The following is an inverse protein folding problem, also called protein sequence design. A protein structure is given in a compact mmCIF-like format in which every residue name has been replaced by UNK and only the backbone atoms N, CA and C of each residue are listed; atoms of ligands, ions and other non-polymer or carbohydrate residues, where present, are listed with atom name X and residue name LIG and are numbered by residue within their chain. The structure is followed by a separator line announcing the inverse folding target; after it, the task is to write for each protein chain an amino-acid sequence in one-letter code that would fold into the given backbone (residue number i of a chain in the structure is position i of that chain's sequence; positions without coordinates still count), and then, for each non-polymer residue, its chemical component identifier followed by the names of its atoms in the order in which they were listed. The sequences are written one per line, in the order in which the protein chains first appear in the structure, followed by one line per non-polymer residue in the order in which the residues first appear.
data_IF_317846770555
#
_entry.id   IF_317846770555
#
_cell.length_a   1.000
_cell.length_b   1.000
_cell.length_c   1.000
_cell.angle_alpha   90.00
_cell.angle_beta   90.00
_cell.angle_gamma   90.00
#
_symmetry.space_group_name_H-M   'P 1'
#
loop_
_entity.id
_entity.type
_entity.pdbx_description
1 polymer ?
#
# COMPACT_ATOMS: atom_id res chain seq x y z
N UNK A 1 -16.44 -7.27 3.53
CA UNK A 1 -15.74 -5.57 4.62
C UNK A 1 -17.55 -5.13 4.40
N UNK A 2 -17.97 -4.72 5.37
CA UNK A 2 -18.77 -3.87 6.25
C UNK A 2 -18.93 -3.04 5.45
N UNK A 3 -18.07 -2.05 5.74
CA UNK A 3 -17.90 -0.66 4.84
C UNK A 3 -18.62 -0.57 3.41
N UNK A 4 -17.30 -1.48 2.73
CA UNK A 4 -17.87 -1.94 1.35
C UNK A 4 -19.59 -1.82 0.86
N UNK A 5 -20.04 -2.83 2.22
CA UNK A 5 -21.12 -3.41 1.93
C UNK A 5 -22.42 -2.32 2.35
N UNK A 6 -22.27 -1.80 3.23
CA UNK A 6 -23.29 -1.07 3.94
C UNK A 6 -23.36 0.61 3.57
N UNK A 7 -22.11 1.15 3.32
CA UNK A 7 -21.91 2.62 3.33
C UNK A 7 -22.26 3.30 2.24
N UNK A 8 -22.89 4.59 2.08
CA UNK A 8 -23.08 4.83 0.84
C UNK A 8 -21.76 5.76 -0.24
N UNK A 9 -21.98 5.92 -0.84
CA UNK A 9 -20.66 6.37 -1.83
C UNK A 9 -20.71 8.31 -1.01
N UNK A 10 -21.61 8.51 -0.95
CA UNK A 10 -21.70 9.98 -0.36
C UNK A 10 -21.25 10.43 1.55
N UNK A 11 -21.09 9.30 2.13
CA UNK A 11 -20.96 9.38 3.13
C UNK A 11 -19.46 9.05 3.08
N UNK A 12 -18.92 8.36 2.95
CA UNK A 12 -17.55 7.67 2.40
C UNK A 12 -16.86 8.79 1.88
N UNK A 13 -17.26 9.69 0.49
CA UNK A 13 -16.68 10.53 0.04
C UNK A 13 -16.79 11.90 1.09
N UNK A 14 -17.45 12.00 1.79
CA UNK A 14 -17.98 13.35 3.17
C UNK A 14 -16.50 12.73 4.15
N UNK A 15 -16.55 11.69 4.26
CA UNK A 15 -15.81 11.01 5.53
C UNK A 15 -14.29 11.47 4.76
N UNK A 16 -14.00 10.96 3.81
CA UNK A 16 -12.42 11.38 3.19
C UNK A 16 -12.06 12.33 3.33
N UNK A 17 -13.48 13.21 2.41
CA UNK A 17 -12.75 15.18 2.20
C UNK A 17 -12.19 15.28 4.37
N UNK A 18 -13.30 14.97 5.17
CA UNK A 18 -13.24 15.25 6.26
C UNK A 18 -12.17 14.47 6.77
N UNK A 19 -11.37 13.65 7.11
CA UNK A 19 -9.92 13.38 7.25
C UNK A 19 -8.84 14.09 6.73
N UNK A 20 -9.30 14.02 5.07
CA UNK A 20 -8.44 15.51 5.05
C UNK A 20 -7.93 16.83 5.25
N UNK A 21 -9.36 17.36 5.18
CA UNK A 21 -8.85 18.65 5.66
C UNK A 21 -8.88 18.89 7.23
N UNK A 22 -9.00 17.76 8.18
CA UNK A 22 -8.52 17.64 9.60
C UNK A 22 -7.01 17.45 9.74
N UNK A 23 -6.44 16.72 8.72
CA UNK A 23 -4.96 17.02 8.63
C UNK A 23 -4.08 18.15 8.07
N UNK A 24 -4.88 18.75 7.24
CA UNK A 24 -4.71 20.09 7.02
C UNK A 24 -4.56 21.29 7.67
N UNK A 25 -5.51 21.14 8.41
CA UNK A 25 -6.20 22.12 9.93
C UNK A 25 -5.18 21.73 10.73
N UNK A 26 -4.34 20.67 10.86
CA UNK A 26 -3.75 20.30 12.07
C UNK A 26 -1.98 20.83 11.77
N UNK A 27 -1.71 21.11 10.21
CA UNK A 27 -0.83 21.54 9.83
C UNK A 27 0.11 20.28 9.05
N UNK A 28 -0.67 19.14 8.93
CA UNK A 28 0.59 17.95 8.19
C UNK A 28 -0.10 18.45 6.43
N UNK A 29 1.17 18.04 5.91
CA UNK A 29 1.16 18.39 4.53
C UNK A 29 1.32 16.64 3.90
N UNK A 30 0.47 16.10 3.72
CA UNK A 30 0.40 14.71 3.05
C UNK A 30 0.73 14.67 1.44
N UNK A 31 1.20 13.70 1.09
CA UNK A 31 1.75 13.50 -0.05
C UNK A 31 0.82 12.50 -1.10
N UNK A 32 0.23 11.33 -0.10
CA UNK A 32 -0.32 10.78 -1.19
C UNK A 32 -1.21 10.48 0.29
N UNK A 33 -2.47 9.41 -0.48
CA UNK A 33 -3.60 9.03 1.11
C UNK A 33 -3.25 6.97 0.59
N UNK A 34 -4.25 6.61 1.52
CA UNK A 34 -4.74 5.41 1.47
C UNK A 34 -5.32 4.98 2.15
N UNK A 35 -5.99 3.90 2.38
CA UNK A 35 -7.09 3.59 3.01
C UNK A 35 -6.94 1.85 3.68
N UNK A 36 -7.45 1.77 4.88
CA UNK A 36 -7.31 0.62 5.98
C UNK A 36 -7.91 -0.20 5.29
N UNK A 37 -7.24 -1.52 5.30
CA UNK A 37 -7.66 -2.97 4.81
C UNK A 37 -8.66 -2.96 3.07
N UNK A 38 -8.07 -2.46 2.85
CA UNK A 38 -8.84 -2.15 1.27
C UNK A 38 -9.82 -1.39 1.18
N UNK A 39 -10.45 -0.82 2.31
CA UNK A 39 -11.77 -0.69 2.44
C UNK A 39 -12.53 0.47 1.32
N UNK A 40 -11.90 0.87 0.22
CA UNK A 40 -12.26 1.52 -0.39
C UNK A 40 -11.58 1.18 -2.29
N UNK A 41 -11.55 0.44 -2.04
CA UNK A 41 -11.09 -0.25 -2.98
C UNK A 41 -12.36 -0.98 -4.22
N UNK A 42 -13.24 -1.80 -3.49
CA UNK A 42 -14.59 -1.82 -3.74
C UNK A 42 -14.08 -3.79 -3.98
N UNK A 43 -12.99 -4.40 -4.01
CA UNK A 43 -12.81 -5.38 -4.31
C UNK A 43 -13.48 -6.82 -4.03
N UNK A 44 -13.90 -6.42 -2.88
CA UNK A 44 -14.67 -7.61 -2.13
C UNK A 44 -16.52 -7.87 -2.51
N UNK A 45 -16.44 -6.38 -2.85
CA UNK A 45 -18.21 -6.26 -3.04
C UNK A 45 -18.69 -6.57 -4.66
N UNK A 46 -17.70 -6.03 -5.51
CA UNK A 46 -17.29 -5.47 -6.72
C UNK A 46 -17.91 -4.05 -6.86
N UNK A 47 -17.90 -3.05 -6.21
CA UNK A 47 -18.44 -1.96 -6.25
C UNK A 47 -17.28 -1.41 -6.41
N UNK A 48 -16.29 -1.55 -7.32
CA UNK A 48 -15.47 -0.62 -7.89
C UNK A 48 -15.44 1.09 -7.95
N UNK A 49 -16.48 1.21 -8.14
CA UNK A 49 -17.16 2.99 -7.96
C UNK A 49 -16.51 3.65 -6.74
N UNK A 50 -16.09 2.53 -5.69
CA UNK A 50 -15.57 3.17 -4.50
C UNK A 50 -13.98 3.99 -4.85
N UNK A 51 -13.18 3.00 -5.29
CA UNK A 51 -12.15 3.41 -5.76
C UNK A 51 -11.63 3.94 -6.76
N UNK A 52 -12.88 4.03 -8.06
CA UNK A 52 -12.93 5.39 -8.80
C UNK A 52 -13.16 6.81 -8.22
N UNK A 53 -14.56 7.00 -7.45
CA UNK A 53 -14.52 8.45 -5.99
C UNK A 53 -13.58 8.68 -5.42
N UNK A 54 -12.32 7.83 -4.70
CA UNK A 54 -11.43 8.10 -4.13
C UNK A 54 -10.12 8.73 -4.62
N UNK A 55 -10.33 8.24 -6.16
CA UNK A 55 -8.78 8.52 -7.30
C UNK A 55 -9.71 9.91 -7.21
N UNK A 56 -11.05 10.27 -7.67
CA UNK A 56 -11.46 11.52 -7.88
C UNK A 56 -10.72 12.75 -7.10
N UNK A 57 -11.40 12.12 -5.21
CA UNK A 57 -11.01 13.04 -4.28
C UNK A 57 -9.79 13.38 -4.05
N UNK A 58 -8.44 11.83 -4.10
CA UNK A 58 -7.35 12.35 -4.11
C UNK A 58 -6.88 13.11 -5.60
N UNK A 59 -7.38 13.08 -6.55
CA UNK A 59 -6.77 14.74 -7.72
C UNK A 59 -7.16 15.35 -7.19
N UNK A 60 -8.33 15.79 -7.13
CA UNK A 60 -8.79 17.28 -5.94
C UNK A 60 -8.16 18.19 -5.76
N UNK A 61 -7.93 17.06 -4.03
CA UNK A 61 -6.56 17.74 -3.35
C UNK A 61 -5.09 17.43 -3.90
N UNK A 62 -4.88 17.07 -5.15
CA UNK A 62 -3.59 16.95 -5.62
C UNK A 62 -2.62 15.61 -5.20
N UNK A 63 -2.86 14.77 -4.30
CA UNK A 63 -2.74 13.68 -3.86
C UNK A 63 -2.46 12.62 -4.68
N UNK A 64 -1.09 11.61 -4.50
CA UNK A 64 -1.23 10.25 -4.89
C UNK A 64 -1.88 9.40 -4.56
N UNK A 65 -2.25 8.19 -4.38
CA UNK A 65 -2.90 7.36 -3.94
C UNK A 65 -2.26 5.68 -4.02
N UNK A 66 -2.30 4.99 -3.15
CA UNK A 66 -2.23 3.49 -2.71
C UNK A 66 -2.95 3.05 -3.89
N UNK A 67 -2.91 2.40 -4.89
CA UNK A 67 -3.20 1.18 -5.90
C UNK A 67 -2.15 0.84 -6.67
N UNK A 68 -2.79 0.27 -7.82
CA UNK A 68 -1.69 -0.33 -8.93
C UNK A 68 -2.05 -0.14 -10.06
N UNK A 69 -0.94 0.44 -11.27
CA UNK A 69 -1.29 0.62 -12.61
C UNK A 69 -0.78 -0.27 -13.69
N UNK A 70 -0.57 -1.24 -13.09
CA UNK A 70 0.53 -2.58 -14.26
C UNK A 70 -0.02 -3.85 -12.89
N UNK A 71 0.49 -4.72 -13.58
CA UNK A 71 -0.04 -6.64 -12.81
C UNK A 71 1.16 -7.38 -13.43
N UNK A 72 1.34 -8.15 -12.61
CA UNK A 72 2.94 -9.17 -13.17
C UNK A 72 2.10 -10.28 -12.02
N UNK A 73 2.33 -11.38 -12.72
CA UNK A 73 1.93 -12.87 -11.94
C UNK A 73 2.82 -13.41 -10.79
N UNK A 74 4.26 -12.48 -10.46
CA UNK A 74 4.90 -12.95 -9.35
C UNK A 74 4.30 -12.37 -8.02
N UNK A 75 3.32 -10.90 -8.04
CA UNK A 75 2.99 -10.54 -7.41
C UNK A 75 1.69 -9.99 -7.31
N UNK A 76 1.08 -11.10 -7.84
CA UNK A 76 -0.68 -11.15 -8.20
C UNK A 76 -0.87 -11.65 -6.27
N UNK A 77 -1.79 -11.02 -5.88
CA UNK A 77 -2.48 -10.73 -4.54
C UNK A 77 -3.04 -12.84 -4.55
N UNK A 78 -2.70 -13.60 -3.47
CA UNK A 78 -3.41 -14.61 -3.15
C UNK A 78 -4.75 -14.49 -3.02
N UNK A 79 -5.42 -15.85 -3.94
CA UNK A 79 -6.47 -16.10 -4.19
C UNK A 79 -7.35 -14.52 -5.09
N UNK A 80 -6.63 -14.24 -5.92
CA UNK A 80 -7.22 -13.22 -6.94
C UNK A 80 -7.16 -13.58 -8.05
N UNK A 81 -8.03 -14.20 -8.96
CA UNK A 81 -8.21 -14.73 -10.29
C UNK A 81 -7.03 -13.56 -10.97
N UNK A 82 -6.22 -13.63 -12.02
CA UNK A 82 -5.30 -13.13 -12.36
C UNK A 82 -5.78 -11.86 -13.55
N UNK A 83 -6.98 -12.52 -14.40
CA UNK A 83 -7.99 -11.63 -15.09
C UNK A 83 -8.73 -10.58 -14.23
N UNK A 84 -8.82 -11.01 -13.28
CA UNK A 84 -9.63 -9.55 -12.37
C UNK A 84 -8.68 -8.76 -11.69
N UNK A 85 -7.03 -9.01 -11.80
CA UNK A 85 -6.30 -8.34 -10.99
C UNK A 85 -6.05 -7.63 -11.98
N UNK A 86 -5.73 -8.19 -13.72
CA UNK A 86 -5.44 -7.50 -14.59
C UNK A 86 -6.30 -6.76 -14.97
N UNK A 87 -7.96 -6.68 -14.97
CA UNK A 87 -8.90 -5.71 -15.36
C UNK A 87 -8.90 -4.65 -14.61
N UNK A 88 -8.51 -4.70 -13.00
CA UNK A 88 -8.45 -3.70 -12.09
C UNK A 88 -7.68 -2.61 -11.97
N UNK A 89 -6.03 -3.03 -12.99
CA UNK A 89 -4.89 -2.40 -13.44
C UNK A 89 -5.34 -1.38 -14.44
N UNK A 90 -6.18 -2.23 -15.30
CA UNK A 90 -7.02 -0.88 -16.08
C UNK A 90 -7.41 -0.24 -16.03
N UNK A 91 -8.14 -0.46 -14.93
CA UNK A 91 -9.18 0.39 -14.19
C UNK A 91 -8.74 1.94 -13.98
N UNK A 92 -7.47 1.42 -13.17
CA UNK A 92 -6.92 2.14 -11.93
C UNK A 92 -6.05 2.78 -12.95
N UNK A 93 -5.47 2.30 -14.25
CA UNK A 93 -4.65 3.54 -14.56
C UNK A 93 -4.99 4.48 -15.87
N UNK A 94 -6.54 3.83 -16.07
CA UNK A 94 -8.11 4.88 -16.64
C UNK A 94 -8.40 5.90 -15.63
N UNK A 95 -8.63 5.87 -14.64
CA UNK A 95 -8.68 6.50 -13.50
C UNK A 95 -7.87 7.93 -13.02
N UNK A 96 -6.47 7.02 -12.61
CA UNK A 96 -5.57 7.63 -12.27
C UNK A 96 -5.59 8.65 -13.43
N UNK A 97 -5.10 8.54 -14.53
CA UNK A 97 -4.86 9.35 -15.86
C UNK A 97 -5.84 10.40 -15.92
N UNK A 98 -7.25 10.10 -15.67
CA UNK A 98 -8.72 10.90 -15.67
C UNK A 98 -8.60 12.37 -14.72
N UNK A 99 -7.64 11.64 -13.27
CA UNK A 99 -8.08 12.87 -12.67
C UNK A 99 -6.74 13.03 -11.52
N UNK A 100 -5.75 12.77 -12.37
CA UNK A 100 -4.57 13.50 -12.42
C UNK A 100 -3.57 12.90 -11.09
N UNK A 101 -4.37 11.45 -10.46
CA UNK A 101 -3.86 11.16 -9.80
C UNK A 101 -2.57 10.13 -9.72
N UNK A 102 -1.18 9.90 -9.45
CA UNK A 102 -0.03 9.47 -8.94
C UNK A 102 -0.17 8.51 -8.38
N UNK A 103 -0.27 7.25 -9.10
CA UNK A 103 -0.50 5.64 -8.44
C UNK A 103 1.14 4.90 -8.98
N UNK A 104 1.66 4.17 -7.90
CA UNK A 104 2.58 3.45 -8.35
C UNK A 104 2.03 2.46 -9.77
N UNK A 105 3.16 2.01 -10.08
CA UNK A 105 3.44 0.92 -10.92
C UNK A 105 2.66 -0.74 -10.21
N UNK A 106 2.96 -0.87 -9.22
CA UNK A 106 2.68 -2.04 -8.23
C UNK A 106 2.33 -2.13 -6.79
N UNK A 107 1.35 -2.91 -6.86
CA UNK A 107 1.37 -3.05 -5.30
C UNK A 107 1.44 -4.56 -4.62
N UNK A 108 2.80 -4.57 -3.79
CA UNK A 108 3.22 -6.03 -3.21
C UNK A 108 2.57 -5.93 -1.91
N UNK A 109 1.52 -7.07 -1.55
CA UNK A 109 0.79 -7.41 -0.25
C UNK A 109 2.20 -8.49 0.20
N UNK A 110 1.92 -8.43 1.21
CA UNK A 110 2.86 -8.95 2.12
C UNK A 110 2.55 -10.25 2.10
N UNK A 111 2.96 -11.73 1.94
CA UNK A 111 2.51 -13.05 2.49
C UNK A 111 2.76 -13.69 3.48
N UNK A 112 2.44 -13.59 4.88
CA UNK A 112 2.71 -13.62 6.22
C UNK A 112 2.52 -14.89 6.00
N UNK A 113 3.90 -16.20 5.73
CA UNK A 113 3.86 -17.76 6.65
C UNK A 113 4.46 -18.05 7.61
N UNK A 114 4.28 -18.93 8.33
CA UNK A 114 4.16 -19.26 9.73
C UNK A 114 5.73 -19.70 9.95
N UNK A 115 6.47 -20.27 8.83
CA UNK A 115 7.94 -20.23 8.61
C UNK A 115 8.38 -19.03 9.03
N UNK A 116 8.41 -18.15 8.30
CA UNK A 116 8.83 -16.26 8.97
C UNK A 116 8.72 -16.39 10.32
N UNK A 117 7.65 -16.95 11.06
CA UNK A 117 8.21 -16.56 12.50
C UNK A 117 8.90 -17.20 13.23
N UNK A 118 10.42 -18.46 12.55
CA UNK A 118 10.92 -18.87 13.37
C UNK A 118 11.73 -18.41 14.29
N UNK A 119 12.70 -17.03 13.64
CA UNK A 119 13.39 -16.73 13.97
C UNK A 119 13.52 -14.75 12.94
N UNK A 120 14.01 -13.92 13.72
CA UNK A 120 14.09 -12.75 12.95
C UNK A 120 15.05 -12.73 11.59
N UNK A 121 16.03 -13.89 12.11
CA UNK A 121 17.13 -13.97 10.28
C UNK A 121 16.34 -14.75 9.35
N UNK A 122 15.78 -15.48 9.58
CA UNK A 122 14.59 -16.18 9.22
C UNK A 122 13.06 -15.06 8.30
N UNK A 123 13.00 -14.41 9.29
CA UNK A 123 11.91 -13.53 8.77
C UNK A 123 12.85 -11.93 7.51
N UNK A 124 13.65 -11.71 8.02
CA UNK A 124 14.46 -11.15 7.00
C UNK A 124 15.00 -11.53 6.17
N UNK A 125 15.50 -12.84 5.93
CA UNK A 125 15.78 -13.29 4.41
C UNK A 125 14.84 -13.81 3.87
N UNK A 126 13.66 -14.29 4.19
CA UNK A 126 11.81 -14.20 3.53
C UNK A 126 11.27 -12.95 2.95
N UNK A 127 11.42 -11.85 3.80
CA UNK A 127 11.04 -10.89 3.37
C UNK A 127 11.93 -9.80 2.05
N UNK A 128 12.96 -10.33 2.25
CA UNK A 128 14.26 -9.54 1.49
C UNK A 128 14.27 -10.22 0.15
N UNK A 129 13.88 -11.59 0.35
CA UNK A 129 13.47 -12.47 -0.64
C UNK A 129 12.36 -11.77 -1.85
N UNK A 130 11.75 -11.70 -0.69
CA UNK A 130 10.65 -11.26 -1.58
C UNK A 130 10.51 -9.61 -2.16
N UNK A 131 11.06 -8.99 -1.84
CA UNK A 131 11.46 -7.07 -2.24
C UNK A 131 11.99 -7.34 -3.26
N UNK A 132 13.15 -8.24 -3.44
CA UNK A 132 14.07 -8.42 -4.88
C UNK A 132 13.37 -8.78 -5.88
N UNK A 133 12.01 -9.92 -5.90
CA UNK A 133 11.62 -10.71 -6.78
C UNK A 133 10.19 -9.53 -6.97
N UNK A 134 10.31 -8.47 -7.77
CA UNK A 134 9.56 -7.92 -8.09
C UNK A 134 9.71 -7.25 -9.53
N UNK A 135 8.80 -7.24 -10.37
CA UNK A 135 8.95 -6.35 -12.08
C UNK A 135 9.67 -5.43 -11.60
N UNK A 136 10.46 -4.93 -12.79
CA UNK A 136 10.93 -3.31 -13.30
C UNK A 136 10.12 -2.31 -13.20
N UNK A 137 10.33 -1.37 -12.19
CA UNK A 137 9.20 0.04 -12.01
C UNK A 137 9.42 0.41 -10.45
N UNK A 138 7.79 0.89 -9.80
CA UNK A 138 7.83 1.27 -8.59
C UNK A 138 6.92 0.40 -8.34
N UNK A 139 7.48 -0.01 -7.08
CA UNK A 139 6.55 -1.09 -6.21
C UNK A 139 6.37 -0.69 -4.91
N UNK A 140 4.86 -0.83 -4.54
CA UNK A 140 5.01 -0.53 -3.38
C UNK A 140 4.90 -1.08 -1.92
N UNK A 141 5.24 -1.62 -1.17
CA UNK A 141 4.64 -2.73 -0.27
C UNK A 141 4.67 -1.85 1.34
N UNK A 142 4.01 -2.23 1.98
CA UNK A 142 4.06 -2.22 3.77
C UNK A 142 4.11 -3.03 4.64
N UNK A 143 4.10 -2.26 5.71
CA UNK A 143 4.71 -2.79 7.05
C UNK A 143 4.25 -2.28 7.72
N UNK A 144 4.01 -2.74 9.54
CA UNK A 144 3.30 -2.01 10.17
C UNK A 144 4.27 -1.98 11.48
N UNK A 145 5.25 -1.03 11.24
CA UNK A 145 6.46 -1.40 11.95
C UNK A 145 6.08 -1.09 13.75
N UNK A 146 6.56 -1.53 14.96
CA UNK A 146 6.54 -0.89 16.38
C UNK A 146 7.36 -1.57 17.25
N UNK A 147 7.71 -0.70 18.25
CA UNK A 147 8.65 -0.93 19.28
C UNK A 147 8.16 -1.83 20.85
N UNK A 148 8.67 -2.96 20.64
CA UNK A 148 7.88 -3.77 21.89
C UNK A 148 7.73 -3.40 23.06
N UNK A 149 6.45 -3.41 23.44
CA UNK A 149 6.02 -2.97 24.89
C UNK A 149 4.57 -3.48 24.88
N UNK A 150 4.37 -3.82 26.31
CA UNK A 150 2.98 -4.64 26.99
C UNK A 150 1.90 -3.87 25.98
N UNK A 151 1.81 -2.89 25.79
CA UNK A 151 0.10 -2.27 25.11
C UNK A 151 0.38 -3.22 23.63
N UNK A 152 1.53 -3.35 22.69
CA UNK A 152 1.83 -3.59 21.60
C UNK A 152 0.65 -4.97 21.76
N UNK A 153 1.11 -6.17 23.10
CA UNK A 153 1.29 -7.36 23.23
C UNK A 153 0.05 -7.19 23.08
N UNK A 154 -0.96 -6.63 24.05
CA UNK A 154 -2.26 -6.83 24.04
C UNK A 154 -3.14 -5.98 23.17
N UNK A 155 -2.72 -5.36 22.34
CA UNK A 155 -3.72 -5.03 21.15
C UNK A 155 -3.59 -5.57 19.90
N UNK A 156 -2.56 -6.74 19.84
CA UNK A 156 -2.50 -7.55 18.42
C UNK A 156 -1.02 -8.58 18.75
N UNK A 157 -2.72 -9.95 18.37
CA UNK A 157 -1.28 -11.27 18.09
C UNK A 157 -0.07 -11.47 17.26
N UNK A 158 -0.01 -10.51 16.12
CA UNK A 158 0.82 -10.06 15.52
C UNK A 158 2.46 -9.26 15.97
N UNK A 159 2.39 -8.98 17.41
CA UNK A 159 3.18 -7.88 17.75
C UNK A 159 4.71 -8.32 17.36
N UNK A 160 5.01 -9.65 17.63
CA UNK A 160 6.31 -10.03 16.97
C UNK A 160 6.78 -9.70 15.70
N UNK A 161 5.81 -9.83 14.42
CA UNK A 161 5.98 -9.09 13.41
C UNK A 161 6.27 -7.75 13.33
N UNK A 162 6.01 -7.28 13.93
CA UNK A 162 5.63 -5.50 14.02
C UNK A 162 6.98 -5.50 14.53
N UNK A 163 7.53 -6.05 15.79
CA UNK A 163 9.05 -5.53 16.30
C UNK A 163 9.67 -6.10 15.23
N UNK A 164 9.74 -7.05 14.40
CA UNK A 164 10.64 -7.34 13.73
C UNK A 164 10.95 -6.28 12.45
N UNK A 165 9.59 -5.96 12.22
CA UNK A 165 9.54 -4.77 10.34
C UNK A 165 10.30 -3.50 11.14
N UNK A 166 10.06 -3.06 12.25
CA UNK A 166 11.24 -2.26 12.74
C UNK A 166 12.34 -2.62 12.86
N UNK A 167 12.62 -3.56 13.50
CA UNK A 167 14.29 -3.86 13.09
C UNK A 167 14.43 -3.84 12.20
N UNK A 168 14.05 -4.45 10.93
CA UNK A 168 14.11 -5.01 9.50
C UNK A 168 15.21 -3.55 9.20
N UNK A 169 13.80 -2.33 9.18
CA UNK A 169 13.95 -1.23 8.87
C UNK A 169 15.51 -0.23 8.69
N UNK A 170 15.39 -1.53 10.15
CA UNK A 170 16.69 -0.50 10.94
C UNK A 170 18.06 -0.99 10.62
N UNK A 171 18.29 -2.31 10.00
CA UNK A 171 19.09 -2.76 9.76
C UNK A 171 19.96 -2.35 8.86
N UNK A 172 21.07 -2.37 8.42
CA UNK A 172 22.13 -1.68 7.63
C UNK A 172 22.15 -2.98 6.65
N UNK A 173 22.24 -4.42 6.98
CA UNK A 173 22.02 -5.11 6.07
C UNK A 173 20.75 -5.15 5.11
N UNK A 174 19.83 -4.44 5.55
CA UNK A 174 18.74 -4.37 4.61
C UNK A 174 19.31 -3.32 3.33
N UNK A 175 19.29 -2.05 3.85
CA UNK A 175 19.68 -1.10 2.90
C UNK A 175 20.71 -1.53 2.17
N UNK A 176 21.99 -2.50 2.45
CA UNK A 176 23.21 -3.00 1.35
C UNK A 176 22.36 -3.72 0.71
N UNK A 177 21.82 -4.62 1.07
CA UNK A 177 21.21 -5.90 0.42
C UNK A 177 20.41 -5.69 -1.47
N UNK A 178 19.69 -4.27 -0.15
CA UNK A 178 18.29 -3.55 -1.58
C UNK A 178 19.06 -3.23 -2.46
N UNK A 179 20.55 -2.17 -2.09
CA UNK A 179 20.95 -1.97 -3.31
C UNK A 179 22.18 -2.54 -4.41
N UNK A 180 22.22 -3.74 -3.39
CA UNK A 180 22.83 -4.79 -3.86
C UNK A 180 21.90 -5.30 -5.23
N UNK A 181 20.59 -5.61 -4.99
CA UNK A 181 19.84 -6.01 -5.90
C UNK A 181 19.02 -5.20 -7.00
N UNK A 182 19.76 -4.25 -6.87
CA UNK A 182 19.21 -2.69 -7.87
C UNK A 182 17.50 -2.39 -7.37
N UNK A 183 17.47 -2.52 -6.13
CA UNK A 183 16.07 -1.76 -5.04
C UNK A 183 16.62 -0.36 -4.85
N UNK A 184 15.98 0.76 -5.46
CA UNK A 184 15.78 1.91 -4.83
C UNK A 184 14.94 1.83 -3.88
N UNK A 185 14.97 2.86 -2.67
CA UNK A 185 13.70 2.93 -1.76
C UNK A 185 13.34 4.74 -2.00
N UNK A 186 12.46 5.02 -2.17
CA UNK A 186 12.14 6.32 -2.80
C UNK A 186 10.57 6.80 -1.87
N UNK A 187 10.26 7.73 -1.66
CA UNK A 187 9.24 8.28 -0.99
C UNK A 187 8.08 8.87 -2.44
N UNK A 188 6.76 8.51 -1.55
CA UNK A 188 5.88 9.57 -2.89
C UNK A 188 6.16 10.86 -3.15
N UNK A 189 6.91 11.40 -2.36
CA UNK A 189 7.49 12.84 -2.96
C UNK A 189 8.12 12.71 -4.50
N UNK A 190 8.74 11.41 -4.07
CA UNK A 190 10.09 11.49 -5.25
C UNK A 190 9.31 10.71 -6.76
N UNK A 191 8.26 9.88 -5.92
CA UNK A 191 7.32 9.06 -6.92
C UNK A 191 6.52 9.90 -7.98
N UNK A 192 5.97 11.32 -7.17
CA UNK A 192 5.35 12.61 -7.63
C UNK A 192 6.38 12.99 -8.83
N UNK A 193 7.35 13.83 -8.43
CA UNK A 193 8.28 14.31 -9.05
C UNK A 193 8.97 13.67 -10.44
N UNK A 194 9.20 12.06 -10.14
CA UNK A 194 9.71 11.13 -11.66
C UNK A 194 8.21 11.21 -12.81
N UNK A 195 6.73 11.25 -12.17
CA UNK A 195 5.63 11.04 -13.05
C UNK A 195 5.32 12.11 -13.62
N UNK A 196 5.98 13.21 -13.11
CA UNK A 196 5.81 15.00 -13.72
C UNK A 196 6.66 14.87 -14.99
N UNK A 197 7.83 14.63 -14.98
CA UNK A 197 8.90 14.71 -16.04
C UNK A 197 8.30 13.54 -17.18
#
# INVERSE_FOLDING_TARGET
DQVEKNASYKDLEAEIRAQIDLAHSMGMKPSHTDNHMGSLYGHYTGRLGLAKMTLRVCGEYGYAYRLYTKHDKRICPNGTPYFLYAAITLLSKRWGKKYNVVIPDYLLFPDWKDEMRASYETYREMILKTWVDIPDGVTETFIHPSVENDELKTITSCWRDRVWEYELMKDPYTHEFLKKHGVELISYRELIAMKKK
#
